data_IF_889806404108
#
_entry.id   IF_889806404108
#
_cell.length_a   1.000
_cell.length_b   1.000
_cell.length_c   1.000
_cell.angle_alpha   90.00
_cell.angle_beta   90.00
_cell.angle_gamma   90.00
#
_symmetry.space_group_name_H-M   'P 1'
#
loop_
_entity.id
_entity.type
_entity.pdbx_description
1 polymer ?
#
# COMPACT_ATOMS: atom_id res chain seq x y z
N UNK A 1 -7.92 11.12 11.27
CA UNK A 1 -7.45 9.83 11.66
C UNK A 1 -6.22 9.56 11.12
N UNK A 2 -4.95 9.74 12.07
CA UNK A 2 -3.75 9.71 12.00
C UNK A 2 -3.05 7.95 11.46
N UNK A 3 -2.29 8.12 10.38
CA UNK A 3 -1.65 7.54 9.40
C UNK A 3 -0.42 6.66 10.92
N UNK A 4 -0.47 5.39 11.34
CA UNK A 4 0.80 4.90 11.77
C UNK A 4 2.32 5.06 10.54
N UNK A 5 3.92 5.07 11.10
CA UNK A 5 4.88 5.40 10.26
C UNK A 5 4.82 4.49 9.19
N UNK A 6 3.86 2.86 9.43
CA UNK A 6 4.08 2.05 8.69
C UNK A 6 2.89 2.06 7.24
N UNK A 7 2.00 3.03 7.71
CA UNK A 7 1.11 3.21 7.22
C UNK A 7 1.22 4.14 5.81
N UNK A 8 2.44 5.23 6.24
CA UNK A 8 2.81 6.42 5.93
C UNK A 8 3.54 5.94 4.78
N UNK A 9 4.87 4.66 5.09
CA UNK A 9 5.89 4.17 4.37
C UNK A 9 5.15 3.59 3.00
N UNK A 10 3.99 3.04 3.62
CA UNK A 10 3.45 1.66 2.50
C UNK A 10 2.88 2.70 1.35
N UNK A 11 1.67 3.77 1.96
CA UNK A 11 1.45 4.89 0.76
C UNK A 11 2.32 5.56 0.17
N UNK A 12 3.69 6.10 0.60
CA UNK A 12 4.78 6.42 -0.51
C UNK A 12 5.15 5.66 -1.53
N UNK A 13 5.40 4.29 -1.31
CA UNK A 13 5.90 3.33 -1.73
C UNK A 13 4.60 2.96 -2.87
N UNK A 14 3.41 3.42 -2.45
CA UNK A 14 2.27 2.75 -3.43
C UNK A 14 2.40 3.94 -4.45
N UNK A 15 2.41 4.80 -3.93
CA UNK A 15 2.22 6.51 -4.69
C UNK A 15 3.60 6.20 -5.76
N UNK A 16 4.73 6.26 -5.09
CA UNK A 16 5.56 6.04 -5.93
C UNK A 16 5.68 4.77 -7.28
N UNK A 17 4.95 3.95 -7.03
CA UNK A 17 5.11 2.43 -7.68
C UNK A 17 4.24 2.51 -9.62
N UNK A 18 4.92 2.20 -10.32
CA UNK A 18 3.99 2.64 -11.26
C UNK A 18 3.23 1.12 -11.71
N UNK A 19 3.49 0.63 -11.16
CA UNK A 19 3.22 -1.25 -11.36
C UNK A 19 2.96 -1.93 -10.01
N UNK A 20 2.65 -3.23 -10.30
CA UNK A 20 2.15 -3.66 -8.82
C UNK A 20 3.26 -3.98 -7.95
N UNK A 21 3.27 -3.42 -6.87
CA UNK A 21 4.85 -4.34 -6.17
C UNK A 21 3.74 -5.32 -4.81
N UNK A 22 4.56 -6.29 -4.75
CA UNK A 22 4.20 -7.47 -3.76
C UNK A 22 4.45 -7.00 -2.60
N UNK A 23 3.51 -7.88 -1.46
CA UNK A 23 3.82 -7.76 -0.13
C UNK A 23 5.11 -7.96 0.61
N UNK A 24 6.04 -8.78 -0.53
CA UNK A 24 7.47 -9.14 0.14
C UNK A 24 8.29 -8.06 -0.27
N UNK A 25 8.06 -7.16 -1.34
CA UNK A 25 8.80 -5.94 -1.67
C UNK A 25 8.49 -4.90 -0.43
N UNK A 26 7.38 -4.45 -0.35
CA UNK A 26 7.02 -3.80 0.43
C UNK A 26 7.91 -4.06 2.09
N UNK A 27 7.64 -5.39 2.14
CA UNK A 27 8.19 -6.02 3.47
C UNK A 27 9.67 -5.44 3.62
N UNK A 28 10.23 -5.62 3.01
CA UNK A 28 11.51 -5.75 2.71
C UNK A 28 12.06 -4.48 2.80
N UNK A 29 11.42 -3.43 1.82
CA UNK A 29 11.49 -1.82 1.92
C UNK A 29 11.58 -1.01 3.20
N UNK A 30 10.38 -2.25 3.71
CA UNK A 30 10.18 -1.44 5.52
C UNK A 30 10.77 -1.58 6.42
N UNK A 31 11.12 -2.85 5.93
CA UNK A 31 11.82 -3.73 7.19
C UNK A 31 10.85 -4.43 8.28
N UNK A 32 9.57 -4.75 7.73
CA UNK A 32 8.55 -5.63 8.53
C UNK A 32 7.97 -6.71 8.22
N UNK A 33 7.34 -7.74 8.46
CA UNK A 33 7.18 -8.86 8.50
C UNK A 33 6.18 -8.82 7.04
N UNK A 34 5.75 -9.97 5.96
CA UNK A 34 4.71 -9.71 4.99
C UNK A 34 3.52 -9.80 5.90
N UNK A 35 3.21 -10.31 7.32
CA UNK A 35 1.94 -10.57 7.80
C UNK A 35 1.73 -8.96 8.25
N UNK A 36 2.60 -8.39 9.00
CA UNK A 36 2.58 -7.27 9.32
C UNK A 36 2.36 -6.21 7.82
N UNK A 37 2.49 -6.50 6.60
CA UNK A 37 2.43 -5.34 5.41
C UNK A 37 0.99 -5.99 5.28
N UNK A 38 0.66 -7.17 5.36
CA UNK A 38 -0.97 -6.93 5.04
C UNK A 38 -1.85 -6.40 6.03
N UNK A 39 -1.92 -6.51 7.14
CA UNK A 39 -2.70 -5.82 8.41
C UNK A 39 -2.44 -4.61 8.00
N UNK A 40 -1.46 -3.86 7.77
CA UNK A 40 -1.37 -2.41 7.75
C UNK A 40 -2.06 -2.04 6.42
N UNK A 41 -1.87 -3.00 4.78
CA UNK A 41 -2.58 -2.50 4.18
C UNK A 41 -4.52 -2.42 4.18
N UNK A 42 -4.76 -3.26 5.00
CA UNK A 42 -5.75 -3.10 5.28
C UNK A 42 -6.24 -1.19 5.93
N UNK A 43 -5.86 -0.85 6.52
CA UNK A 43 -5.55 0.12 7.16
C UNK A 43 -5.30 1.20 5.69
N UNK A 44 -4.42 1.31 5.47
CA UNK A 44 -3.98 1.66 4.16
C UNK A 44 -5.53 2.21 3.20
N UNK A 45 -5.84 1.03 3.02
CA UNK A 45 -7.05 0.59 2.09
C UNK A 45 -8.02 1.92 2.28
N UNK A 46 -8.15 1.97 3.37
CA UNK A 46 -9.29 2.32 4.31
C UNK A 46 -9.03 4.15 4.13
N UNK A 47 -7.77 4.54 4.12
CA UNK A 47 -7.29 5.86 4.70
C UNK A 47 -7.69 6.19 3.21
N UNK A 48 -6.79 5.25 2.05
CA UNK A 48 -6.97 6.08 0.61
C UNK A 48 -8.76 6.07 0.28
N UNK A 49 -9.39 5.26 0.66
CA UNK A 49 -10.87 5.10 0.22
C UNK A 49 -11.01 6.33 0.56
N UNK A 50 -10.89 6.86 1.50
CA UNK A 50 -11.53 8.35 1.94
C UNK A 50 -11.00 9.75 1.51
N UNK A 51 -10.39 9.32 0.66
CA UNK A 51 -9.37 10.10 -0.22
C UNK A 51 -9.90 10.05 -1.80
N UNK A 52 -10.71 9.14 -2.29
CA UNK A 52 -11.32 9.14 -3.28
C UNK A 52 -10.19 7.81 -4.10
N UNK A 53 -9.44 7.08 -3.21
CA UNK A 53 -8.34 6.69 -4.19
C UNK A 53 -8.85 4.71 -4.22
N UNK A 54 -8.43 4.42 -5.20
CA UNK A 54 -8.37 3.00 -5.02
C UNK A 54 -7.54 2.25 -5.22
N UNK A 55 -6.91 1.71 -4.24
CA UNK A 55 -6.27 0.14 -4.15
C UNK A 55 -6.64 -0.61 -4.37
N UNK A 56 -5.68 -1.57 -5.35
CA UNK A 56 -6.73 -2.63 -6.43
C UNK A 56 -5.08 -3.84 -5.83
N UNK A 57 -5.72 -5.08 -5.44
CA UNK A 57 -4.93 -5.91 -5.33
C UNK A 57 -5.47 -6.99 -6.12
N UNK A 58 -3.97 -7.59 -6.79
CA UNK A 58 -4.28 -9.20 -7.48
C UNK A 58 -3.29 -10.38 -6.96
N UNK A 59 -3.74 -11.53 -6.59
CA UNK A 59 -3.06 -12.66 -6.24
C UNK A 59 -1.86 -12.52 -7.39
N UNK A 60 -0.83 -13.26 -6.53
CA UNK A 60 0.63 -12.96 -7.22
C UNK A 60 1.20 -11.91 -8.02
N UNK A 61 0.63 -11.07 -7.91
CA UNK A 61 1.33 -9.29 -8.55
C UNK A 61 1.49 -8.21 -7.26
N UNK A 62 0.62 -8.37 -6.38
CA UNK A 62 0.68 -7.28 -5.31
C UNK A 62 -0.60 -6.35 -5.16
N UNK A 63 0.02 -5.20 -4.67
CA UNK A 63 -0.95 -3.85 -5.22
C UNK A 63 -0.15 -2.94 -5.88
N UNK A 64 -1.32 -1.72 -6.47
CA UNK A 64 -1.50 -0.94 -6.98
C UNK A 64 -2.49 0.20 -7.06
N UNK A 65 -2.04 1.39 -6.94
CA UNK A 65 -3.00 2.64 -6.53
C UNK A 65 -3.65 2.80 -8.07
N UNK A 66 -4.91 2.62 -8.29
CA UNK A 66 -5.65 2.89 -9.46
C UNK A 66 -6.23 4.40 -9.10
N UNK A 67 -5.76 5.10 -10.33
CA UNK A 67 -6.81 6.23 -10.42
C UNK A 67 -6.05 7.44 -10.24
N UNK A 68 -4.39 7.08 -9.71
CA UNK A 68 -3.47 7.98 -9.72
C UNK A 68 -3.44 9.22 -10.77
N UNK A 69 -3.68 10.62 -10.79
CA UNK A 69 -3.97 11.89 -11.80
C UNK A 69 -2.85 12.01 -11.81
N UNK A 70 -2.26 12.29 -13.03
CA UNK A 70 -1.29 13.45 -13.62
C UNK A 70 -1.13 14.35 -13.00
#
# INVERSE_FOLDING_TARGET
MKATNNEIKIIQILLSSNDYISTYEIATLIGISRRSVREEIINVKNILKEQNIHLTSKPNKGYIIEGKTP
#
